data_IF_209523399088
#
_entry.id   IF_209523399088
#
_cell.length_a   1.000
_cell.length_b   1.000
_cell.length_c   1.000
_cell.angle_alpha   90.00
_cell.angle_beta   90.00
_cell.angle_gamma   90.00
#
_symmetry.space_group_name_H-M   'P 1'
#
loop_
_entity.id
_entity.type
_entity.pdbx_description
1 polymer ?
#
# COMPACT_ATOMS: atom_id res chain seq x y z
N UNK A 1 1.81 3.21 -20.58
CA UNK A 1 0.32 2.56 -19.68
C UNK A 1 -0.34 3.70 -19.11
N UNK A 2 -1.26 3.57 -19.65
CA UNK A 2 -2.18 4.98 -18.75
C UNK A 2 -2.86 4.24 -17.99
N UNK A 3 -3.39 4.73 -16.64
CA UNK A 3 -4.18 4.39 -15.54
C UNK A 3 -4.66 5.17 -15.12
N UNK A 4 -6.03 5.28 -15.07
CA UNK A 4 -7.49 6.72 -15.25
C UNK A 4 -7.54 7.14 -13.11
N UNK A 5 -6.78 5.75 -13.02
CA UNK A 5 -7.24 5.71 -10.96
C UNK A 5 -6.41 7.22 -10.48
N UNK A 6 -7.71 7.97 -9.74
CA UNK A 6 -6.50 9.61 -9.56
C UNK A 6 -5.72 9.02 -8.22
N UNK A 7 -6.19 8.32 -7.33
CA UNK A 7 -5.27 7.46 -6.39
C UNK A 7 -3.65 7.25 -7.19
N UNK A 8 -3.50 6.87 -8.06
CA UNK A 8 -1.80 6.53 -8.55
C UNK A 8 -0.86 8.08 -8.54
N UNK A 9 -1.88 9.40 -8.08
CA UNK A 9 -1.07 10.31 -8.64
C UNK A 9 0.18 10.44 -7.47
N UNK A 10 0.91 10.99 -7.89
CA UNK A 10 2.62 11.02 -7.23
C UNK A 10 2.74 9.97 -6.75
N UNK A 11 2.39 8.34 -7.29
CA UNK A 11 3.16 7.38 -6.45
C UNK A 11 4.16 7.26 -7.92
N UNK A 12 5.14 6.88 -6.79
CA UNK A 12 6.59 6.65 -7.40
C UNK A 12 7.14 4.66 -7.05
N UNK A 13 7.85 4.80 -8.46
CA UNK A 13 8.51 3.33 -8.74
C UNK A 13 9.96 3.79 -9.04
N UNK A 14 10.68 2.47 -8.91
CA UNK A 14 12.39 2.50 -8.99
C UNK A 14 13.23 3.39 -9.82
N UNK A 15 12.43 3.46 -11.24
CA UNK A 15 12.79 4.43 -12.13
C UNK A 15 11.65 5.39 -12.71
N UNK A 16 10.46 5.65 -12.00
CA UNK A 16 9.54 5.99 -12.80
C UNK A 16 8.38 6.77 -11.55
N UNK A 17 8.24 8.41 -11.71
CA UNK A 17 7.08 8.84 -11.10
C UNK A 17 5.93 9.07 -11.82
N UNK A 18 4.35 8.36 -11.38
CA UNK A 18 3.60 8.62 -12.14
C UNK A 18 2.36 9.94 -11.82
N UNK A 19 2.62 10.83 -12.45
CA UNK A 19 1.84 11.79 -12.43
C UNK A 19 0.67 12.11 -13.42
N UNK A 20 -0.31 12.57 -12.90
CA UNK A 20 -1.68 12.93 -13.48
C UNK A 20 -1.79 14.06 -14.23
N UNK A 21 -2.25 14.28 -15.53
CA UNK A 21 -2.24 15.60 -16.34
C UNK A 21 -3.91 16.15 -15.15
N UNK A 22 -3.37 17.42 -14.85
CA UNK A 22 -4.19 18.70 -14.42
C UNK A 22 -5.41 18.45 -15.40
N UNK A 23 -6.65 18.15 -14.70
CA UNK A 23 -7.91 18.21 -15.95
C UNK A 23 -8.51 19.58 -15.72
N UNK A 24 -8.75 20.40 -16.49
CA UNK A 24 -9.33 21.35 -16.96
C UNK A 24 -10.87 21.68 -15.97
N UNK A 25 -11.55 20.71 -15.72
CA UNK A 25 -12.33 21.27 -15.20
C UNK A 25 -12.13 21.47 -13.48
N UNK A 26 -11.30 21.33 -13.50
CA UNK A 26 -10.67 21.20 -11.66
C UNK A 26 -10.68 22.45 -11.57
N UNK A 27 -10.08 23.54 -12.76
CA UNK A 27 -9.93 24.81 -12.55
C UNK A 27 -10.80 25.44 -12.81
N UNK A 28 -11.96 25.15 -13.55
CA UNK A 28 -13.25 26.08 -13.61
C UNK A 28 -14.37 25.97 -12.60
N UNK A 29 -14.43 27.23 -11.40
CA UNK A 29 -15.16 27.23 -10.60
C UNK A 29 -16.68 27.08 -10.57
N UNK A 30 -17.10 27.34 -11.96
CA UNK A 30 -18.76 26.96 -12.62
C UNK A 30 -18.75 25.41 -12.21
N UNK A 31 -17.88 24.20 -12.48
CA UNK A 31 -17.33 23.16 -12.03
C UNK A 31 -17.66 22.62 -10.75
N UNK A 32 -16.76 23.30 -9.88
CA UNK A 32 -17.01 22.97 -8.50
C UNK A 32 -18.27 23.75 -7.91
N UNK A 33 -18.83 24.72 -8.53
CA UNK A 33 -20.69 25.19 -8.07
C UNK A 33 -21.81 23.97 -8.11
N UNK A 34 -21.37 23.43 -9.69
CA UNK A 34 -22.34 22.24 -9.83
C UNK A 34 -22.19 20.58 -9.65
N UNK A 35 -21.04 20.49 -9.06
CA UNK A 35 -20.24 19.15 -8.65
C UNK A 35 -19.41 18.78 -7.46
N UNK A 36 -19.16 19.77 -6.65
CA UNK A 36 -18.28 19.83 -5.63
C UNK A 36 -19.28 20.52 -4.88
N UNK A 37 -19.81 21.33 -4.49
CA UNK A 37 -21.26 21.99 -3.54
C UNK A 37 -22.04 21.29 -3.51
N UNK A 38 -22.16 20.96 -1.70
CA UNK A 38 -23.73 19.97 -1.96
C UNK A 38 -24.71 21.03 -2.03
N UNK A 39 -25.87 21.08 -2.91
CA UNK A 39 -26.98 21.83 -2.38
C UNK A 39 -27.84 21.28 -1.38
N UNK A 40 -27.55 22.64 -0.71
CA UNK A 40 -28.57 22.70 0.66
C UNK A 40 -30.37 22.23 0.14
N UNK A 41 -30.36 20.93 -0.50
CA UNK A 41 -31.63 20.09 -0.34
C UNK A 41 -32.51 19.71 1.09
N UNK A 42 -33.18 20.97 1.73
CA UNK A 42 -33.30 20.38 3.29
C UNK A 42 -34.46 18.94 3.33
N UNK A 43 -34.00 17.53 3.07
CA UNK A 43 -34.84 16.59 3.26
C UNK A 43 -33.58 16.24 4.60
N UNK A 44 -34.65 16.19 5.87
CA UNK A 44 -34.78 15.54 7.04
C UNK A 44 -34.14 14.43 7.49
N UNK A 45 -33.14 13.58 6.56
CA UNK A 45 -32.82 12.69 6.77
C UNK A 45 -31.33 12.38 6.78
N UNK A 46 -30.52 12.38 7.92
CA UNK A 46 -28.92 12.43 7.91
C UNK A 46 -28.17 11.58 7.27
N UNK A 47 -28.12 11.72 5.73
CA UNK A 47 -27.38 11.43 4.56
C UNK A 47 -26.36 11.77 4.22
N UNK A 48 -25.12 11.39 4.54
CA UNK A 48 -23.85 12.65 4.38
C UNK A 48 -23.98 12.49 3.25
N UNK A 49 -24.18 13.91 2.24
CA UNK A 49 -23.92 14.52 1.01
C UNK A 49 -22.55 13.92 0.15
N UNK A 50 -22.82 12.99 -0.55
CA UNK A 50 -21.85 12.26 -1.48
C UNK A 50 -20.42 13.25 -1.95
N UNK A 51 -20.54 15.07 -2.03
CA UNK A 51 -20.00 15.50 -2.34
C UNK A 51 -19.08 15.79 -1.40
N UNK A 52 -18.90 15.63 -0.36
CA UNK A 52 -17.86 16.08 1.00
C UNK A 52 -16.33 14.95 0.13
N UNK A 53 -16.22 13.85 -0.08
CA UNK A 53 -15.26 13.30 -0.43
C UNK A 53 -14.39 13.55 -1.84
N UNK A 54 -15.59 13.94 -2.70
CA UNK A 54 -15.22 14.30 -4.10
C UNK A 54 -14.37 15.62 -3.95
N UNK A 55 -15.05 16.89 -3.09
CA UNK A 55 -14.45 17.81 -3.20
C UNK A 55 -13.26 17.77 -2.39
N UNK A 56 -12.99 16.59 -1.27
CA UNK A 56 -12.11 16.82 -0.53
C UNK A 56 -10.83 16.03 -1.68
N UNK A 57 -11.05 15.01 -2.33
CA UNK A 57 -10.05 14.53 -2.96
C UNK A 57 -9.67 15.58 -4.46
N UNK A 58 -10.29 16.71 -4.98
CA UNK A 58 -10.18 17.49 -5.92
C UNK A 58 -9.35 18.31 -5.16
N UNK A 59 -9.28 18.96 -3.84
CA UNK A 59 -8.69 19.66 -3.17
C UNK A 59 -7.12 19.38 -3.12
N UNK A 60 -7.11 18.06 -2.55
CA UNK A 60 -6.09 17.57 -2.49
C UNK A 60 -5.28 17.04 -3.24
N UNK A 61 -6.29 16.87 -4.75
CA UNK A 61 -5.31 16.69 -6.10
C UNK A 61 -4.36 18.43 -6.24
N UNK A 62 -5.39 19.37 -6.29
CA UNK A 62 -5.10 20.69 -6.18
C UNK A 62 -4.08 21.07 -5.40
N UNK A 63 -3.95 20.52 -4.36
CA UNK A 63 -2.69 21.13 -3.39
C UNK A 63 -1.74 20.44 -3.96
N UNK A 64 -1.20 19.11 -4.30
CA UNK A 64 -0.33 18.31 -4.80
C UNK A 64 0.16 19.05 -6.03
N UNK A 65 -0.44 19.63 -6.83
CA UNK A 65 -0.34 20.42 -7.49
C UNK A 65 0.63 21.70 -7.06
N UNK A 66 0.39 22.22 -6.30
CA UNK A 66 0.32 23.48 -5.98
C UNK A 66 2.50 23.42 -5.16
N UNK A 67 2.21 21.93 -4.45
CA UNK A 67 3.70 21.67 -3.80
C UNK A 67 4.56 21.05 -5.03
N UNK A 68 4.04 20.63 -6.02
CA UNK A 68 5.00 20.72 -7.40
C UNK A 68 5.49 21.58 -8.33
N UNK A 69 4.48 22.42 -8.70
CA UNK A 69 4.30 23.87 -8.91
C UNK A 69 4.65 25.14 -8.51
N UNK A 70 5.77 25.47 -7.47
CA UNK A 70 5.78 26.47 -6.64
C UNK A 70 7.20 27.55 -7.08
N UNK A 71 7.52 27.29 -8.35
CA UNK A 71 8.00 27.97 -9.19
C UNK A 71 8.13 28.43 -10.44
N UNK A 72 8.14 29.57 -10.98
CA UNK A 72 7.60 29.96 -12.32
C UNK A 72 8.19 29.09 -13.56
N UNK A 73 9.74 28.23 -12.76
CA UNK A 73 10.63 27.52 -13.70
C UNK A 73 9.98 25.85 -14.05
N UNK A 74 9.11 25.85 -12.67
CA UNK A 74 8.09 24.56 -12.62
C UNK A 74 7.52 24.44 -13.48
N UNK A 75 6.34 25.35 -13.66
CA UNK A 75 5.42 25.81 -14.19
C UNK A 75 5.52 26.02 -15.91
N UNK A 76 6.91 25.77 -16.27
CA UNK A 76 7.45 26.01 -17.86
C UNK A 76 7.52 24.52 -18.09
N UNK A 77 8.52 23.72 -16.96
CA UNK A 77 8.88 21.95 -17.43
C UNK A 77 7.26 21.87 -17.16
N UNK A 78 6.02 21.97 -16.31
CA UNK A 78 4.35 21.47 -16.37
C UNK A 78 4.00 21.66 -17.34
N UNK A 79 4.01 22.77 -17.94
CA UNK A 79 3.98 23.35 -19.37
C UNK A 79 4.13 21.62 -20.69
N UNK A 80 5.88 22.37 -20.74
CA UNK A 80 6.25 21.11 -21.90
C UNK A 80 6.10 19.61 -21.23
N UNK A 81 5.82 19.31 -19.80
CA UNK A 81 5.47 17.65 -20.48
C UNK A 81 3.84 17.48 -20.25
N UNK A 82 2.82 18.79 -20.80
CA UNK A 82 1.62 19.22 -20.73
C UNK A 82 1.11 18.00 -19.86
N UNK A 83 1.28 18.60 -18.20
CA UNK A 83 1.19 18.54 -17.20
C UNK A 83 0.03 19.74 -16.86
N UNK A 84 0.32 20.27 -17.49
CA UNK A 84 -0.92 21.56 -17.18
C UNK A 84 -1.69 22.50 -18.89
N UNK A 85 -3.41 22.61 -18.30
CA UNK A 85 -3.20 23.17 -19.75
C UNK A 85 -2.23 24.16 -20.85
N UNK A 86 -1.85 23.90 -21.49
CA UNK A 86 -1.11 25.47 -21.96
C UNK A 86 -1.99 26.93 -22.11
N UNK A 87 -2.87 27.17 -22.24
CA UNK A 87 -4.23 28.59 -22.00
C UNK A 87 -3.48 28.94 -20.79
N UNK A 88 -3.04 28.19 -19.66
CA UNK A 88 -3.23 28.64 -18.09
C UNK A 88 -1.85 29.41 -18.53
N UNK A 89 -2.15 30.36 -17.47
CA UNK A 89 -0.86 31.64 -17.29
C UNK A 89 -0.35 31.44 -16.28
N UNK A 90 1.20 31.86 -15.43
CA UNK A 90 1.37 32.19 -14.38
C UNK A 90 0.81 33.34 -13.48
N UNK A 91 0.36 34.33 -13.84
CA UNK A 91 -0.02 34.64 -13.06
C UNK A 91 -1.77 34.47 -12.07
N UNK A 92 -2.53 33.70 -13.39
CA UNK A 92 -3.60 33.01 -12.82
C UNK A 92 -3.81 31.91 -11.81
N UNK A 93 -2.08 30.80 -12.65
CA UNK A 93 -2.04 29.78 -11.36
C UNK A 93 -1.68 30.46 -10.13
N UNK A 94 -1.04 31.79 -9.84
CA UNK A 94 -0.68 32.24 -8.58
C UNK A 94 -1.51 32.05 -8.11
N UNK A 95 -2.58 33.22 -8.50
CA UNK A 95 -4.35 33.35 -7.64
C UNK A 95 -5.00 32.02 -7.33
N UNK A 96 -5.20 31.01 -7.67
CA UNK A 96 -5.86 30.16 -7.80
C UNK A 96 -4.78 29.18 -6.27
N UNK A 97 -3.62 29.44 -6.37
CA UNK A 97 -2.92 28.30 -5.53
C UNK A 97 -3.13 29.12 -4.26
N UNK A 98 -3.29 30.76 -4.59
CA UNK A 98 -3.46 31.64 -3.24
C UNK A 98 -4.44 31.64 -2.70
N UNK A 99 -5.66 31.01 -3.76
CA UNK A 99 -7.28 30.96 -3.08
C UNK A 99 -7.40 29.58 -2.46
N UNK A 100 -6.79 28.65 -3.14
CA UNK A 100 -6.45 27.67 -2.01
C UNK A 100 -5.78 27.32 -0.59
N UNK A 101 -4.66 27.79 -0.73
CA UNK A 101 -3.75 28.27 0.69
C UNK A 101 -4.58 28.99 1.51
N UNK A 102 -5.17 29.64 1.43
CA UNK A 102 -6.25 30.97 2.10
C UNK A 102 -7.23 30.52 2.79
N UNK A 103 -7.54 29.22 2.33
CA UNK A 103 -8.54 28.33 2.93
C UNK A 103 -8.02 27.47 3.66
N UNK A 104 -7.85 28.61 4.97
CA UNK A 104 -7.57 27.26 6.91
C UNK A 104 -8.12 26.81 6.98
N UNK A 105 -7.49 25.28 8.00
CA UNK A 105 -6.71 25.15 7.99
C UNK A 105 -7.27 24.01 6.38
N UNK A 106 -6.09 23.05 5.87
CA UNK A 106 -6.23 22.60 4.37
C UNK A 106 -6.55 21.06 4.71
N UNK A 107 -5.80 20.70 6.00
CA UNK A 107 -5.67 19.32 6.13
C UNK A 107 -7.03 18.48 6.60
N UNK A 108 -7.59 18.92 6.99
CA UNK A 108 -8.93 18.71 7.31
C UNK A 108 -10.26 18.46 6.46
N UNK A 109 -9.55 19.64 5.31
CA UNK A 109 -10.55 19.64 4.20
C UNK A 109 -10.05 18.58 2.53
N UNK A 110 -9.06 17.77 3.11
CA UNK A 110 -8.35 17.31 1.83
C UNK A 110 -8.19 15.24 2.53
N UNK A 111 -8.67 15.01 1.67
CA UNK A 111 -8.65 13.52 1.50
C UNK A 111 -7.42 12.84 2.06
N UNK A 112 -6.75 12.21 2.81
CA UNK A 112 -6.05 11.79 3.75
C UNK A 112 -5.49 10.97 2.89
N UNK A 113 -5.38 10.55 1.99
CA UNK A 113 -4.91 10.00 0.84
C UNK A 113 -3.80 10.71 0.40
N UNK A 114 -4.00 12.48 0.19
CA UNK A 114 -3.31 13.40 -0.16
C UNK A 114 -2.12 14.26 1.04
N UNK A 115 -2.33 13.87 2.15
CA UNK A 115 -1.43 13.84 3.44
C UNK A 115 -0.25 13.43 3.17
N UNK A 116 -0.55 12.38 2.29
CA UNK A 116 1.04 11.93 1.98
C UNK A 116 1.27 11.90 0.41
N UNK A 117 2.35 12.93 0.59
CA UNK A 117 2.49 12.80 -1.09
C UNK A 117 3.19 12.22 -1.98
N UNK A 118 4.52 12.06 -2.33
CA UNK A 118 5.14 11.22 -2.76
C UNK A 118 5.10 9.26 -2.10
N UNK A 119 4.24 8.79 -2.72
CA UNK A 119 3.77 7.47 -2.08
C UNK A 119 5.00 6.00 -2.99
N UNK A 120 5.58 5.47 -2.15
CA UNK A 120 5.99 4.65 -2.93
C UNK A 120 5.54 3.53 -3.03
N UNK A 121 5.71 2.77 -4.10
CA UNK A 121 4.48 1.77 -4.65
C UNK A 121 4.58 0.89 -4.01
N UNK A 122 6.28 0.12 -3.57
CA UNK A 122 6.51 -0.61 -2.98
C UNK A 122 6.02 -0.83 -1.73
N UNK A 123 6.62 0.31 -0.91
CA UNK A 123 5.69 0.10 0.32
C UNK A 123 4.26 -0.27 0.48
N UNK A 124 3.47 0.86 -0.60
CA UNK A 124 1.94 0.98 -0.43
C UNK A 124 1.46 -0.59 -0.84
N UNK A 125 2.07 -1.67 -1.80
CA UNK A 125 1.95 -2.87 -1.93
C UNK A 125 2.03 -4.21 -0.78
N UNK A 126 3.00 -3.48 -0.02
CA UNK A 126 3.56 -4.42 1.13
C UNK A 126 2.43 -3.77 2.42
N UNK A 127 1.73 -2.75 2.68
CA UNK A 127 1.02 -2.41 3.17
C UNK A 127 -0.55 -2.90 3.17
N UNK A 128 -0.62 -3.17 2.00
CA UNK A 128 -1.74 -3.74 1.09
C UNK A 128 -1.67 -5.07 1.35
N UNK A 129 -0.66 -5.89 1.07
CA UNK A 129 -0.30 -7.24 1.22
C UNK A 129 -0.80 -7.28 3.11
N UNK A 130 -0.07 -6.99 3.74
CA UNK A 130 -0.26 -7.26 4.82
C UNK A 130 -1.77 -6.91 5.89
N UNK A 131 -1.98 -5.88 5.52
CA UNK A 131 -3.25 -5.14 6.21
C UNK A 131 -4.89 -5.92 5.41
N UNK A 132 -4.38 -5.84 4.15
CA UNK A 132 -6.20 -6.09 3.32
C UNK A 132 -6.37 -7.28 2.61
N UNK A 133 -5.79 -8.18 2.10
CA UNK A 133 -5.23 -9.51 1.29
C UNK A 133 -4.46 -10.03 1.02
N UNK A 134 -4.03 -11.04 1.23
CA UNK A 134 -2.82 -11.41 0.99
C UNK A 134 -2.69 -11.71 -0.84
N UNK A 135 -3.53 -11.62 -1.46
CA UNK A 135 -3.73 -12.26 -2.95
C UNK A 135 -3.81 -11.02 -3.86
N UNK A 136 -4.75 -9.54 -3.57
CA UNK A 136 -5.00 -9.01 -4.13
C UNK A 136 -4.42 -7.60 -3.88
N UNK A 137 -2.86 -7.17 -4.68
CA UNK A 137 -2.08 -6.29 -4.73
C UNK A 137 -2.77 -4.72 -5.14
N UNK A 138 -2.52 -3.55 -4.87
CA UNK A 138 -3.30 -2.12 -5.34
C UNK A 138 -3.40 -2.31 -6.55
N UNK A 139 -2.25 -2.85 -7.81
CA UNK A 139 -2.63 -3.27 -8.91
C UNK A 139 -1.97 -4.62 -9.12
N UNK A 140 -2.95 -5.69 -9.64
CA UNK A 140 -2.50 -7.49 -9.86
C UNK A 140 -1.49 -7.32 -10.97
N UNK A 141 -0.65 -6.58 -11.69
CA UNK A 141 -0.35 -6.76 -13.22
C UNK A 141 1.09 -5.74 -13.10
N UNK A 142 2.47 -5.82 -12.21
CA UNK A 142 3.66 -4.84 -12.15
C UNK A 142 4.18 -6.11 -12.02
N UNK A 143 5.10 -6.32 -12.70
CA UNK A 143 6.17 -7.20 -12.78
C UNK A 143 7.45 -7.17 -11.85
N UNK A 144 7.14 -6.83 -10.74
CA UNK A 144 8.17 -5.73 -9.71
C UNK A 144 8.25 -7.07 -8.70
N UNK A 145 7.33 -8.34 -8.80
CA UNK A 145 7.67 -9.36 -7.80
C UNK A 145 9.24 -9.71 -7.73
N UNK A 146 9.81 -9.52 -9.16
CA UNK A 146 11.18 -10.35 -9.04
C UNK A 146 11.85 -9.80 -7.78
N UNK A 147 11.97 -8.03 -7.95
CA UNK A 147 12.66 -7.66 -6.87
C UNK A 147 12.25 -7.40 -5.69
N UNK A 148 11.12 -7.81 -5.07
CA UNK A 148 10.77 -7.72 -3.83
C UNK A 148 11.02 -9.12 -3.36
N UNK A 149 10.58 -10.37 -3.94
CA UNK A 149 11.55 -11.71 -3.71
C UNK A 149 13.20 -11.08 -3.59
N UNK A 150 13.87 -10.82 -4.30
CA UNK A 150 14.68 -10.67 -4.19
C UNK A 150 16.08 -10.08 -3.05
N UNK A 151 14.52 -9.20 -2.43
CA UNK A 151 15.51 -8.72 -1.45
C UNK A 151 14.94 -9.09 0.05
N UNK A 152 13.45 -9.98 -0.19
CA UNK A 152 13.02 -10.78 0.88
C UNK A 152 12.99 -12.26 0.96
N UNK A 153 13.75 -12.74 0.04
CA UNK A 153 14.11 -13.87 -0.55
C UNK A 153 14.88 -14.38 0.70
N UNK A 154 15.60 -13.83 1.05
CA UNK A 154 16.89 -14.28 2.28
C UNK A 154 16.38 -14.63 3.23
N UNK A 155 15.44 -13.60 3.86
CA UNK A 155 15.08 -13.84 5.17
C UNK A 155 13.74 -14.79 5.02
N UNK A 156 13.29 -15.19 3.76
CA UNK A 156 11.86 -16.02 3.98
C UNK A 156 12.77 -17.50 3.86
N UNK A 157 13.69 -17.30 3.40
CA UNK A 157 14.39 -18.24 3.23
C UNK A 157 15.08 -18.71 4.40
N UNK A 158 15.71 -17.64 4.91
CA UNK A 158 16.25 -17.89 6.12
C UNK A 158 15.34 -18.46 7.09
N UNK A 159 14.40 -18.25 7.15
CA UNK A 159 12.62 -18.39 8.32
C UNK A 159 12.18 -19.82 8.00
N UNK A 160 12.71 -20.51 6.87
CA UNK A 160 11.96 -21.53 5.89
C UNK A 160 12.97 -22.57 6.67
N UNK A 161 14.54 -22.46 6.37
CA UNK A 161 15.01 -23.39 6.71
C UNK A 161 15.22 -23.64 8.13
N UNK A 162 15.24 -22.12 8.93
CA UNK A 162 14.95 -22.54 10.66
C UNK A 162 13.97 -23.73 10.94
N UNK A 163 12.64 -23.05 10.30
CA UNK A 163 11.91 -23.82 10.68
C UNK A 163 11.98 -25.41 10.38
N UNK A 164 12.35 -25.69 8.95
CA UNK A 164 12.97 -27.05 8.79
C UNK A 164 13.30 -27.74 9.62
N UNK A 165 14.64 -26.88 10.07
CA UNK A 165 15.84 -27.88 11.11
C UNK A 165 14.93 -28.03 12.32
N UNK A 166 14.19 -27.04 12.57
CA UNK A 166 13.16 -27.10 14.03
C UNK A 166 12.32 -28.45 13.56
N UNK A 167 11.55 -28.84 12.49
CA UNK A 167 10.51 -30.16 12.53
C UNK A 167 11.15 -30.90 12.58
N UNK A 168 12.69 -31.22 11.70
CA UNK A 168 13.58 -32.56 11.31
C UNK A 168 13.91 -32.94 12.72
N UNK A 169 14.42 -31.90 13.45
CA UNK A 169 14.62 -31.92 15.29
C UNK A 169 13.70 -32.69 16.01
N UNK A 170 12.43 -32.41 15.94
CA UNK A 170 11.45 -32.86 16.33
C UNK A 170 10.97 -34.14 15.82
N UNK A 171 11.42 -34.06 14.31
CA UNK A 171 11.14 -35.30 13.86
C UNK A 171 12.12 -36.78 14.49
N UNK A 172 13.38 -36.40 14.51
CA UNK A 172 14.48 -37.18 15.13
C UNK A 172 14.25 -37.62 16.19
N UNK A 173 13.91 -36.22 17.47
CA UNK A 173 13.45 -36.67 18.54
C UNK A 173 12.27 -37.20 19.12
N UNK A 174 11.38 -37.37 18.50
CA UNK A 174 10.14 -38.25 19.10
C UNK A 174 10.57 -39.69 18.43
N UNK A 175 11.20 -40.02 17.34
CA UNK A 175 11.93 -40.83 16.78
C UNK A 175 12.63 -42.37 17.81
N UNK A 176 13.32 -41.05 18.37
CA UNK A 176 14.27 -41.57 19.46
C UNK A 176 14.05 -41.91 20.95
N UNK A 177 12.75 -41.31 21.40
CA UNK A 177 12.22 -41.39 22.36
C UNK A 177 11.01 -42.80 22.14
N UNK A 178 10.53 -42.56 21.09
CA UNK A 178 9.94 -44.10 20.43
C UNK A 178 10.79 -45.13 20.73
N UNK A 179 11.87 -45.05 20.18
CA UNK A 179 12.86 -46.09 19.85
C UNK A 179 13.66 -46.78 21.20
N UNK A 180 13.79 -45.36 22.07
CA UNK A 180 14.10 -45.91 23.52
C UNK A 180 13.01 -46.61 23.97
N UNK A 181 12.04 -46.17 24.31
CA UNK A 181 10.86 -46.83 25.36
C UNK A 181 10.86 -48.39 24.47
N UNK A 182 10.53 -48.44 23.01
CA UNK A 182 10.82 -49.90 22.52
C UNK A 182 11.77 -50.58 22.97
N UNK A 183 13.17 -50.28 22.79
CA UNK A 183 14.49 -50.69 23.53
C UNK A 183 14.52 -51.33 25.04
N UNK A 184 13.98 -50.19 25.76
CA UNK A 184 13.63 -50.36 27.19
C UNK A 184 12.78 -51.43 27.43
N UNK A 185 11.38 -51.67 26.77
CA UNK A 185 10.59 -53.03 27.12
C UNK A 185 10.76 -54.06 26.89
N UNK A 186 11.92 -54.09 25.71
CA UNK A 186 12.32 -55.75 24.75
C UNK A 186 13.30 -55.94 25.84
N UNK A 187 14.23 -55.27 26.59
CA UNK A 187 15.06 -55.80 27.61
C UNK A 187 14.64 -56.29 28.58
N UNK A 188 13.51 -55.45 29.11
CA UNK A 188 12.28 -56.23 30.40
C UNK A 188 11.95 -57.55 30.21
N UNK A 189 11.63 -57.53 28.80
CA UNK A 189 11.21 -59.01 28.74
C UNK A 189 12.16 -60.11 28.21
N UNK A 190 13.20 -59.74 28.35
CA UNK A 190 14.27 -60.87 27.82
C UNK A 190 15.05 -61.47 29.25
N UNK A 191 14.96 -60.16 30.07
CA UNK A 191 15.59 -60.80 31.82
C UNK A 191 14.73 -62.11 32.77
N UNK A 192 13.76 -62.06 32.28
CA UNK A 192 12.85 -62.86 32.78
C UNK A 192 12.82 -64.84 31.98
N UNK A 193 13.01 -65.09 31.42
CA UNK A 193 13.28 -66.10 30.75
C UNK A 193 14.57 -67.06 30.95
N UNK A 194 15.88 -66.26 31.67
CA UNK A 194 16.98 -67.26 31.67
C UNK A 194 16.82 -67.82 33.48
N UNK A 195 16.18 -67.62 33.93
CA UNK A 195 16.65 -68.12 35.57
C UNK A 195 15.95 -69.06 35.91
N UNK A 196 15.27 -70.21 34.94
CA UNK A 196 13.87 -71.16 35.68
C UNK A 196 14.76 -72.23 34.84
N UNK A 197 15.73 -72.85 34.83
CA UNK A 197 16.53 -74.18 34.10
C UNK A 197 17.27 -74.73 35.09
N UNK A 198 17.16 -74.83 36.42
CA UNK A 198 18.70 -75.63 37.48
C UNK A 198 17.51 -76.02 38.96
N UNK A 199 16.71 -76.71 38.14
CA UNK A 199 16.56 -77.73 40.06
C UNK A 199 15.69 -78.72 39.03
N UNK A 200 15.65 -79.29 38.71
CA UNK A 200 15.36 -81.56 38.78
C UNK A 200 16.09 -82.08 37.89
#
# INVERSE_FOLDING_TARGET
MITEKMDMHLVWTTNRIFIKPLPRFLLSRRFWARFLCCHEVPVSNADSCSCGGRRERALGFLFSYAALIAHESDFHVAKETHLIPGELQWPAWRTAVRELLGTSPIYPRIDPRFHYGELRLSRLNKIYFFWKTPLRGYMSRWNQYGSFFQDNFAWLASSTVYIAVVLTAMQVGLATEVLQNCWFHRRSGSVRHVGDVLLR
#
